data_IF_310764104294
#
_entry.id   IF_310764104294
#
_cell.length_a   1.000
_cell.length_b   1.000
_cell.length_c   1.000
_cell.angle_alpha   90.00
_cell.angle_beta   90.00
_cell.angle_gamma   90.00
#
_symmetry.space_group_name_H-M   'P 1'
#
loop_
_entity.id
_entity.type
_entity.pdbx_description
1 polymer ?
#
# COMPACT_ATOMS: atom_id res chain seq x y z
N UNK A 1 20.29 -0.47 -6.67
CA UNK A 1 19.71 -1.58 -6.90
C UNK A 1 18.87 -1.09 -8.18
N UNK A 2 18.94 -2.36 -9.12
CA UNK A 2 18.40 -1.72 -10.39
C UNK A 2 16.62 -2.53 -10.33
N UNK A 3 15.89 -1.77 -10.72
CA UNK A 3 14.13 -2.64 -10.69
C UNK A 3 14.20 -1.78 -8.91
N UNK A 4 14.57 -0.87 -8.66
CA UNK A 4 14.01 -0.22 -7.07
C UNK A 4 14.13 1.48 -7.10
N UNK A 5 12.85 1.47 -6.62
CA UNK A 5 12.17 2.62 -6.79
C UNK A 5 12.63 3.46 -5.28
N UNK A 6 13.69 4.36 -4.59
CA UNK A 6 12.98 4.84 -3.25
C UNK A 6 13.10 5.98 -3.46
N UNK A 7 12.50 6.96 -2.44
CA UNK A 7 12.09 8.33 -2.37
C UNK A 7 11.92 8.73 -0.80
N UNK A 8 12.21 9.53 -0.51
CA UNK A 8 11.72 10.45 1.05
C UNK A 8 10.92 11.83 0.25
N UNK A 9 9.38 12.05 0.66
CA UNK A 9 8.98 13.64 0.69
C UNK A 9 8.89 14.27 2.53
N UNK A 10 8.50 15.63 1.48
CA UNK A 10 8.14 16.49 2.66
C UNK A 10 6.85 16.58 3.39
N UNK A 11 6.27 17.25 4.31
CA UNK A 11 5.16 17.66 4.80
C UNK A 11 3.83 17.42 3.46
N UNK A 12 4.49 18.83 2.35
CA UNK A 12 3.71 18.92 1.63
C UNK A 12 3.91 17.80 0.30
N UNK A 13 4.17 16.66 0.44
CA UNK A 13 4.04 15.42 -0.52
C UNK A 13 5.37 15.83 -1.65
N UNK A 14 6.16 16.65 -1.70
CA UNK A 14 7.59 17.22 -2.45
C UNK A 14 8.73 16.03 -1.79
N UNK A 15 9.16 15.59 -3.00
CA UNK A 15 10.66 15.03 -2.96
C UNK A 15 11.48 15.86 -2.64
N UNK A 16 12.61 15.22 -1.45
CA UNK A 16 13.20 15.52 -0.72
C UNK A 16 14.38 15.08 -1.14
N UNK A 17 14.43 13.80 -1.46
CA UNK A 17 15.32 12.74 -2.01
C UNK A 17 15.23 11.87 -2.43
N UNK A 18 15.31 11.41 -3.98
CA UNK A 18 15.50 10.44 -5.06
C UNK A 18 15.81 9.31 -4.99
N UNK A 19 16.50 8.34 -5.33
CA UNK A 19 17.30 7.19 -6.17
C UNK A 19 17.05 8.14 -7.84
N UNK A 20 18.01 7.45 -8.34
CA UNK A 20 18.87 7.48 -10.10
C UNK A 20 17.38 6.64 -10.25
N UNK A 21 16.99 5.30 -10.19
CA UNK A 21 16.31 4.62 -11.07
C UNK A 21 14.50 5.79 -10.91
N UNK A 22 14.23 6.00 -9.87
CA UNK A 22 13.23 7.10 -10.22
C UNK A 22 13.22 8.46 -11.47
N UNK A 23 15.04 8.76 -10.94
CA UNK A 23 15.20 9.84 -11.90
C UNK A 23 14.67 9.54 -13.64
N UNK A 24 15.56 8.19 -13.98
CA UNK A 24 15.55 7.45 -14.81
C UNK A 24 14.25 7.19 -15.48
N UNK A 25 13.17 6.89 -14.49
CA UNK A 25 12.07 6.32 -15.04
C UNK A 25 11.18 7.65 -15.76
N UNK A 26 11.58 8.71 -14.72
CA UNK A 26 10.95 10.22 -14.89
C UNK A 26 11.62 10.81 -16.10
N UNK A 27 12.51 9.88 -16.68
CA UNK A 27 12.92 10.94 -18.09
C UNK A 27 13.96 12.20 -17.23
N UNK A 28 13.89 11.78 -16.28
CA UNK A 28 15.40 13.14 -15.91
C UNK A 28 16.67 12.43 -16.20
N UNK A 29 17.79 13.25 -16.24
CA UNK A 29 19.09 12.76 -16.07
C UNK A 29 19.94 13.03 -14.85
N UNK A 30 19.06 13.75 -13.82
CA UNK A 30 19.64 13.67 -12.83
C UNK A 30 18.66 14.05 -11.33
N UNK A 31 18.69 13.15 -10.36
CA UNK A 31 17.79 13.00 -9.52
C UNK A 31 17.30 14.66 -8.99
N UNK A 32 18.51 15.42 -8.79
CA UNK A 32 17.58 16.93 -8.31
C UNK A 32 17.01 17.56 -9.32
N UNK A 33 16.26 16.73 -10.52
CA UNK A 33 15.80 17.77 -11.31
C UNK A 33 13.86 17.54 -10.73
N UNK A 34 14.18 16.70 -10.34
CA UNK A 34 12.32 16.19 -9.30
C UNK A 34 12.62 16.43 -7.99
N UNK A 35 13.32 16.92 -7.73
CA UNK A 35 13.05 17.74 -5.85
C UNK A 35 12.29 18.83 -5.78
N UNK A 36 11.77 18.91 -4.99
CA UNK A 36 10.64 20.06 -4.77
C UNK A 36 8.90 19.89 -5.79
N UNK A 37 9.19 18.83 -6.62
CA UNK A 37 8.04 18.41 -6.94
C UNK A 37 6.89 17.30 -6.54
N UNK A 38 5.98 16.99 -6.27
CA UNK A 38 4.81 16.20 -6.45
C UNK A 38 5.17 15.12 -7.44
N UNK A 39 4.17 14.10 -6.67
CA UNK A 39 4.39 13.04 -8.02
C UNK A 39 3.43 13.51 -9.44
N UNK A 40 2.40 14.47 -8.89
CA UNK A 40 1.69 14.58 -10.05
C UNK A 40 2.35 15.85 -11.13
N UNK A 41 3.36 16.67 -10.42
CA UNK A 41 3.99 17.13 -11.65
C UNK A 41 5.09 16.27 -11.96
N UNK A 42 5.80 15.30 -11.58
CA UNK A 42 6.81 14.19 -12.09
C UNK A 42 6.34 13.16 -13.21
N UNK A 43 4.93 12.49 -12.74
CA UNK A 43 4.45 11.24 -13.82
C UNK A 43 3.60 12.29 -14.57
N UNK A 44 2.57 11.07 -15.33
CA UNK A 44 1.95 11.78 -16.55
C UNK A 44 0.40 11.98 -15.87
N UNK A 45 -0.01 12.98 -16.39
CA UNK A 45 -1.53 12.86 -15.28
C UNK A 45 -2.79 12.36 -15.22
N UNK A 46 -2.19 10.54 -16.15
CA UNK A 46 -3.55 9.39 -15.26
C UNK A 46 -2.58 9.20 -14.11
N UNK A 47 -1.21 9.17 -13.78
CA UNK A 47 -0.86 8.33 -12.81
C UNK A 47 -0.87 9.52 -11.74
N UNK A 48 -0.16 10.49 -12.01
CA UNK A 48 0.43 11.33 -10.65
C UNK A 48 -0.28 12.00 -9.62
N UNK A 49 -1.81 12.48 -9.91
CA UNK A 49 -2.58 12.43 -9.18
C UNK A 49 -2.94 11.18 -8.34
N UNK A 50 -3.13 10.11 -8.23
CA UNK A 50 -3.78 9.23 -7.85
C UNK A 50 -2.40 8.96 -6.60
N UNK A 51 -1.12 9.12 -6.78
CA UNK A 51 0.04 8.72 -6.65
C UNK A 51 -0.03 9.80 -5.04
N UNK A 52 -0.20 11.68 -5.69
CA UNK A 52 -0.08 12.30 -4.66
C UNK A 52 -1.13 12.41 -3.54
N UNK A 53 -2.34 12.16 -4.20
CA UNK A 53 -3.80 11.47 -3.52
C UNK A 53 -2.91 10.58 -1.99
N UNK A 54 -2.41 9.22 -2.22
CA UNK A 54 -1.98 8.85 -1.41
C UNK A 54 -0.92 9.05 -0.69
N UNK A 55 0.00 9.38 -1.37
CA UNK A 55 0.82 10.14 -0.20
C UNK A 55 0.32 11.32 0.35
N UNK A 56 -0.45 12.20 0.42
CA UNK A 56 -1.38 12.98 1.43
C UNK A 56 -1.72 12.27 2.68
N UNK A 57 -2.50 11.03 1.84
CA UNK A 57 -3.15 10.10 2.78
C UNK A 57 -1.89 9.41 4.41
N UNK A 58 -0.92 8.98 4.00
CA UNK A 58 0.27 8.08 4.41
C UNK A 58 1.03 9.73 5.40
N UNK A 59 0.65 10.73 4.86
CA UNK A 59 0.87 12.25 5.53
C UNK A 59 0.04 12.98 6.46
N UNK A 60 -1.33 12.22 6.21
CA UNK A 60 -2.02 12.87 6.79
C UNK A 60 -2.32 12.31 8.27
N UNK A 61 -2.69 10.80 8.36
CA UNK A 61 -2.82 10.33 9.56
C UNK A 61 -1.78 8.99 9.86
N UNK A 62 -0.05 9.42 9.16
CA UNK A 62 0.58 8.00 9.33
C UNK A 62 0.31 6.64 8.99
N UNK A 63 -0.69 6.67 8.03
CA UNK A 63 -1.33 5.09 7.47
C UNK A 63 -0.33 4.84 6.65
N UNK A 64 0.22 3.22 7.13
CA UNK A 64 1.08 2.48 5.63
C UNK A 64 0.57 2.58 4.70
N UNK A 65 0.93 2.65 3.34
CA UNK A 65 1.06 1.61 2.21
C UNK A 65 1.09 0.52 2.00
N UNK A 66 0.76 -0.62 2.00
CA UNK A 66 1.92 -1.83 1.99
C UNK A 66 1.57 -2.47 0.72
N UNK A 67 2.18 -2.81 0.43
CA UNK A 67 2.22 -3.87 -0.83
C UNK A 67 0.84 -3.41 -2.01
N UNK A 68 0.90 -2.08 -2.20
CA UNK A 68 -0.23 -1.97 -3.17
C UNK A 68 0.32 -1.82 -4.69
N UNK A 69 -0.20 -2.65 -5.75
CA UNK A 69 -0.05 -2.98 -7.03
C UNK A 69 -0.10 -1.70 -7.81
N UNK A 70 0.62 -1.20 -8.46
CA UNK A 70 0.96 -0.02 -8.86
C UNK A 70 1.27 0.18 -10.13
N UNK A 71 0.66 0.63 -11.47
CA UNK A 71 1.45 0.56 -12.64
C UNK A 71 2.32 2.04 -12.97
N UNK A 72 3.60 1.57 -12.72
CA UNK A 72 4.84 2.69 -12.92
C UNK A 72 5.02 3.10 -14.41
N UNK A 73 6.42 4.17 -14.24
CA UNK A 73 6.87 4.02 -16.17
C UNK A 73 7.86 3.47 -15.57
N UNK A 74 8.82 2.45 -16.46
CA UNK A 74 10.17 1.61 -16.67
C UNK A 74 10.76 2.91 -17.21
N UNK A 75 12.16 2.31 -17.36
CA UNK A 75 12.89 3.14 -18.42
C UNK A 75 12.90 2.97 -19.88
N UNK A 76 12.67 4.34 -20.64
CA UNK A 76 11.89 4.12 -21.92
C UNK A 76 10.57 4.49 -21.77
N UNK A 77 9.94 4.75 -20.57
CA UNK A 77 8.41 5.25 -19.97
C UNK A 77 7.79 4.15 -20.58
N UNK A 78 7.86 3.18 -20.46
CA UNK A 78 6.92 1.92 -20.95
C UNK A 78 6.22 1.84 -19.36
N UNK A 79 4.36 1.73 -19.36
CA UNK A 79 4.35 1.12 -18.34
C UNK A 79 4.18 -0.32 -17.61
N UNK A 80 4.83 -0.48 -16.11
CA UNK A 80 5.29 -1.48 -15.70
C UNK A 80 4.66 -1.87 -14.32
N UNK A 81 4.37 -3.29 -14.24
CA UNK A 81 3.76 -3.16 -12.46
C UNK A 81 5.21 -3.33 -11.54
N UNK A 82 4.58 -2.90 -10.19
CA UNK A 82 5.55 -2.93 -9.06
C UNK A 82 4.74 -2.85 -7.64
N UNK A 83 5.22 -3.18 -6.49
CA UNK A 83 4.78 -3.30 -5.32
C UNK A 83 5.27 -2.13 -4.41
N UNK A 84 4.06 -1.25 -4.24
CA UNK A 84 4.62 0.43 -3.68
C UNK A 84 4.40 -0.02 -2.42
N UNK A 85 5.53 0.50 -1.28
CA UNK A 85 5.59 0.62 0.42
C UNK A 85 5.65 2.11 0.58
N UNK A 86 4.79 2.38 1.19
CA UNK A 86 4.84 4.18 1.60
C UNK A 86 4.50 4.28 3.07
N UNK A 87 5.47 4.93 3.87
CA UNK A 87 5.25 4.91 5.43
C UNK A 87 5.93 6.59 5.85
N UNK A 88 4.73 6.84 7.01
CA UNK A 88 5.58 8.07 7.48
C UNK A 88 6.49 8.01 8.26
N UNK A 89 7.39 9.19 8.43
CA UNK A 89 8.32 9.22 8.97
C UNK A 89 8.13 10.47 10.22
N UNK A 90 8.58 9.80 11.64
CA UNK A 90 8.25 10.85 12.67
C UNK A 90 9.31 11.59 12.96
N UNK A 91 9.55 12.24 13.73
CA UNK A 91 10.30 12.95 14.82
C UNK A 91 10.45 12.15 16.38
N UNK A 92 11.27 12.60 17.25
CA UNK A 92 11.43 12.38 18.40
C UNK A 92 10.13 11.94 19.25
N UNK A 93 9.48 13.28 18.71
CA UNK A 93 7.80 13.67 19.52
C UNK A 93 6.31 12.85 18.83
N UNK A 94 6.68 12.02 17.73
CA UNK A 94 5.89 11.10 17.39
C UNK A 94 4.82 11.83 15.87
N UNK A 95 5.90 13.48 15.79
CA UNK A 95 4.91 14.08 14.78
C UNK A 95 5.41 13.35 13.35
N UNK A 96 4.79 13.62 11.72
CA UNK A 96 4.87 13.06 11.19
C UNK A 96 5.89 14.20 10.22
N UNK A 97 7.09 13.93 9.85
CA UNK A 97 7.91 15.33 9.39
C UNK A 97 7.97 15.18 7.92
N UNK A 98 7.11 13.80 7.36
CA UNK A 98 7.62 13.60 5.91
C UNK A 98 7.33 11.63 5.89
N UNK A 99 7.60 11.25 4.81
CA UNK A 99 7.05 10.26 4.82
C UNK A 99 8.66 9.62 3.38
N UNK A 100 8.40 7.79 3.73
CA UNK A 100 9.14 7.33 2.89
C UNK A 100 8.92 6.53 1.78
N UNK A 101 8.80 6.29 0.95
CA UNK A 101 8.19 5.55 -0.11
C UNK A 101 9.76 4.61 -1.05
N UNK A 102 9.04 3.18 -0.80
CA UNK A 102 9.86 1.99 -1.92
C UNK A 102 8.64 1.04 -2.83
N UNK A 103 9.31 1.36 -4.32
CA UNK A 103 8.45 0.53 -5.73
C UNK A 103 9.67 -0.42 -5.86
N UNK A 104 9.21 -2.02 -5.57
CA UNK A 104 9.83 -2.85 -6.43
C UNK A 104 9.55 -3.44 -7.74
N UNK A 105 9.90 -3.20 -8.59
CA UNK A 105 9.43 -4.05 -10.06
C UNK A 105 8.93 -5.43 -9.81
N UNK A 106 7.74 -6.13 -10.40
CA UNK A 106 7.89 -7.00 -10.41
C UNK A 106 8.31 -7.98 -11.34
N UNK A 107 9.60 -8.17 -10.98
CA UNK A 107 10.74 -9.36 -12.36
C UNK A 107 9.72 -10.19 -13.48
N UNK A 108 9.30 -9.45 -14.36
CA UNK A 108 8.71 -10.58 -15.39
C UNK A 108 9.23 -10.04 -16.68
N UNK A 109 9.28 -10.96 -17.98
CA UNK A 109 9.02 -10.10 -19.26
C UNK A 109 8.17 -10.01 -19.65
N UNK A 110 7.13 -9.87 -19.01
CA UNK A 110 5.58 -9.53 -18.99
C UNK A 110 4.77 -8.99 -18.48
N UNK A 111 5.74 -7.78 -17.57
CA UNK A 111 4.95 -6.20 -17.24
C UNK A 111 3.92 -5.35 -17.43
N UNK A 112 3.29 -6.22 -18.77
CA UNK A 112 2.24 -5.67 -19.73
C UNK A 112 1.29 -6.85 -19.39
N UNK A 113 1.27 -8.35 -18.57
CA UNK A 113 0.29 -9.37 -18.63
C UNK A 113 -0.74 -8.34 -18.47
N UNK A 114 -2.31 -8.56 -19.31
CA UNK A 114 -3.57 -8.32 -18.60
C UNK A 114 -4.19 -9.10 -17.25
N UNK A 115 -3.34 -9.67 -16.61
CA UNK A 115 -3.34 -10.61 -15.46
C UNK A 115 -3.16 -9.29 -14.57
N UNK A 116 -2.32 -8.39 -14.25
CA UNK A 116 -1.88 -7.79 -13.33
C UNK A 116 -3.02 -6.79 -13.26
N UNK A 117 -3.32 -6.15 -14.41
CA UNK A 117 -4.83 -5.13 -14.21
C UNK A 117 -5.94 -5.70 -13.56
N UNK A 118 -6.35 -6.79 -13.85
CA UNK A 118 -6.97 -7.69 -13.13
C UNK A 118 -7.19 -8.35 -11.83
N UNK A 119 -5.59 -8.48 -11.47
CA UNK A 119 -4.91 -8.45 -9.64
C UNK A 119 -5.26 -7.27 -8.98
N UNK A 120 -4.62 -6.44 -9.80
CA UNK A 120 -4.25 -4.59 -9.12
C UNK A 120 -6.39 -4.19 -8.80
N UNK A 121 -7.40 -4.14 -9.55
CA UNK A 121 -8.40 -4.12 -9.74
C UNK A 121 -8.93 -4.86 -8.29
N UNK A 122 -8.34 -6.22 -8.08
CA UNK A 122 -8.78 -7.41 -6.81
C UNK A 122 -8.55 -6.51 -5.70
N UNK A 123 -6.95 -6.51 -5.51
CA UNK A 123 -6.06 -5.60 -4.58
C UNK A 123 -7.24 -4.21 -3.98
N UNK A 124 -7.22 -3.24 -5.17
CA UNK A 124 -7.94 -2.38 -4.69
C UNK A 124 -9.41 -2.92 -4.11
N UNK A 125 -10.21 -3.44 -4.79
CA UNK A 125 -11.25 -3.65 -4.30
C UNK A 125 -11.26 -4.17 -2.84
N UNK A 126 -10.51 -4.74 -2.53
CA UNK A 126 -10.26 -5.42 -1.12
C UNK A 126 -9.55 -4.34 -0.05
N UNK A 127 -9.34 -3.32 -0.51
CA UNK A 127 -8.87 -2.05 0.00
C UNK A 127 -10.10 -1.33 0.23
N UNK A 128 -10.61 -1.21 -0.28
CA UNK A 128 -11.95 -0.08 -0.41
C UNK A 128 -12.54 -1.39 0.70
N UNK A 129 -12.97 -2.17 0.36
CA UNK A 129 -14.28 -3.19 1.00
C UNK A 129 -14.00 -3.69 2.25
N UNK A 130 -12.57 -4.08 2.84
CA UNK A 130 -12.32 -4.83 4.05
C UNK A 130 -13.01 -4.68 4.99
N UNK A 131 -13.93 -3.77 5.11
CA UNK A 131 -14.55 -3.52 6.54
C UNK A 131 -15.83 -4.57 6.18
N UNK A 132 -16.14 -4.64 5.24
CA UNK A 132 -17.23 -5.55 4.93
C UNK A 132 -16.91 -7.00 4.40
N UNK A 133 -17.69 -8.14 4.44
CA UNK A 133 -18.01 -9.30 4.29
C UNK A 133 -17.24 -9.47 2.67
N UNK A 134 -16.50 -9.95 2.30
CA UNK A 134 -15.49 -9.58 0.63
C UNK A 134 -16.28 -11.04 0.52
N UNK A 135 -16.87 -12.09 -0.51
CA UNK A 135 -16.55 -13.38 -1.21
C UNK A 135 -15.90 -13.57 -1.41
N UNK A 136 -15.37 -14.55 -1.55
CA UNK A 136 -14.46 -15.07 -2.74
C UNK A 136 -15.15 -15.10 -4.03
N UNK A 137 -16.18 -15.84 -4.75
CA UNK A 137 -16.89 -15.52 -6.06
C UNK A 137 -17.26 -14.00 -6.37
N UNK A 138 -17.10 -13.32 -5.49
CA UNK A 138 -16.92 -11.31 -5.72
C UNK A 138 -15.31 -11.54 -6.29
N UNK A 139 -14.41 -11.93 -6.11
CA UNK A 139 -13.03 -11.32 -6.31
C UNK A 139 -12.84 -12.21 -7.74
N UNK A 140 -13.53 -13.28 -8.17
CA UNK A 140 -12.96 -14.24 -9.17
C UNK A 140 -14.27 -13.93 -10.12
N UNK A 141 -15.48 -13.03 -9.62
CA UNK A 141 -16.27 -12.61 -10.49
C UNK A 141 -15.43 -10.96 -11.39
N UNK A 142 -14.60 -10.69 -10.38
CA UNK A 142 -14.20 -9.04 -10.42
C UNK A 142 -12.73 -9.35 -11.67
N UNK A 143 -12.24 -10.25 -11.83
CA UNK A 143 -11.36 -11.12 -12.64
C UNK A 143 -11.45 -11.86 -13.45
N UNK A 144 -12.83 -12.21 -12.95
CA UNK A 144 -12.88 -13.70 -14.60
C UNK A 144 -11.90 -14.83 -14.21
N UNK A 145 -11.29 -14.69 -13.23
CA UNK A 145 -10.73 -16.37 -12.65
C UNK A 145 -10.84 -16.83 -11.87
N UNK A 146 -10.77 -18.25 -12.33
CA UNK A 146 -11.19 -19.24 -10.89
C UNK A 146 -10.64 -19.20 -9.99
N UNK A 147 -11.11 -19.65 -8.67
CA UNK A 147 -10.32 -19.67 -7.44
C UNK A 147 -8.85 -20.05 -7.59
N UNK A 148 -8.50 -21.30 -7.87
CA UNK A 148 -7.47 -21.91 -8.08
C UNK A 148 -6.34 -20.66 -8.78
N UNK A 149 -6.70 -20.35 -9.98
CA UNK A 149 -6.05 -19.05 -10.69
C UNK A 149 -5.86 -17.85 -9.78
N UNK A 150 -6.94 -17.24 -8.89
CA UNK A 150 -6.59 -16.26 -8.50
C UNK A 150 -5.44 -16.49 -6.81
N UNK A 151 -5.82 -17.70 -6.38
CA UNK A 151 -4.74 -17.96 -5.18
C UNK A 151 -3.35 -18.10 -5.83
N UNK A 152 -3.46 -19.04 -6.79
CA UNK A 152 -1.92 -18.92 -7.44
C UNK A 152 -1.55 -17.68 -7.63
N UNK A 153 -1.97 -16.56 -9.05
CA UNK A 153 -1.53 -15.38 -8.90
C UNK A 153 -1.90 -14.66 -7.91
N UNK A 154 -2.06 -14.24 -6.67
CA UNK A 154 -2.32 -13.85 -5.61
C UNK A 154 -0.62 -14.14 -4.78
N UNK A 155 -0.49 -15.61 -4.77
CA UNK A 155 0.59 -16.10 -3.54
C UNK A 155 2.05 -15.45 -4.34
N UNK A 156 1.77 -15.67 -5.97
CA UNK A 156 3.10 -15.04 -6.81
C UNK A 156 3.31 -13.94 -6.64
N UNK A 157 2.44 -13.06 -6.53
CA UNK A 157 3.17 -11.70 -6.96
C UNK A 157 3.15 -10.58 -4.90
N UNK A 158 1.57 -11.03 -4.40
CA UNK A 158 1.74 -10.54 -3.29
C UNK A 158 2.30 -11.24 -1.94
N UNK A 159 2.50 -12.24 -2.46
CA UNK A 159 3.26 -13.72 -1.66
C UNK A 159 1.90 -13.69 -0.50
N UNK A 160 0.45 -13.60 -0.42
CA UNK A 160 -0.45 -13.73 0.04
C UNK A 160 -1.99 -14.55 -0.56
N UNK A 161 -2.44 -15.07 0.07
CA UNK A 161 -3.68 -15.39 -0.78
C UNK A 161 -4.40 -14.32 -0.46
N UNK A 162 -6.02 -14.51 -1.26
CA UNK A 162 -6.83 -13.21 -1.42
C UNK A 162 -7.58 -13.18 0.25
N UNK A 163 -7.63 -14.54 0.87
CA UNK A 163 -8.34 -13.87 1.98
C UNK A 163 -6.78 -13.53 3.25
N UNK A 164 -5.58 -14.15 2.67
CA UNK A 164 -4.43 -13.29 4.08
C UNK A 164 -4.60 -11.56 3.73
N UNK A 165 -4.57 -10.86 2.00
CA UNK A 165 -4.96 -9.66 1.89
C UNK A 165 -5.65 -8.96 2.42
N UNK A 166 -7.08 -9.72 2.37
CA UNK A 166 -8.19 -8.91 3.30
C UNK A 166 -7.83 -8.62 4.47
N UNK A 167 -7.39 -9.99 5.12
CA UNK A 167 -6.86 -10.05 6.80
C UNK A 167 -5.62 -8.80 7.13
N UNK A 168 -4.92 -8.99 6.30
CA UNK A 168 -3.77 -7.46 6.19
C UNK A 168 -3.91 -6.05 5.69
N UNK A 169 -5.21 -6.09 5.00
CA UNK A 169 -5.91 -4.94 4.86
C UNK A 169 -6.74 -4.12 6.02
N UNK A 170 -7.19 -5.39 6.90
CA UNK A 170 -7.63 -5.12 8.28
C UNK A 170 -6.99 -4.88 9.23
N UNK A 171 -5.75 -5.52 9.46
CA UNK A 171 -4.89 -5.33 10.28
C UNK A 171 -3.83 -3.91 9.76
N UNK A 172 -3.92 -3.25 8.91
CA UNK A 172 -3.73 -1.80 8.66
C UNK A 172 -4.13 -0.61 9.03
N UNK A 173 -5.62 -0.71 8.86
CA UNK A 173 -7.09 -0.45 9.35
C UNK A 173 -6.86 -0.23 10.86
N UNK A 174 -6.75 -1.31 11.72
CA UNK A 174 -6.54 -1.76 13.14
C UNK A 174 -5.78 -0.99 13.81
N UNK A 175 -4.56 -0.85 13.23
CA UNK A 175 -2.91 -0.65 13.42
C UNK A 175 -3.37 1.08 13.72
N UNK A 176 -3.86 1.78 12.95
CA UNK A 176 -4.10 3.12 12.29
C UNK A 176 -5.11 3.75 13.83
N UNK A 177 -6.05 2.72 13.61
CA UNK A 177 -7.28 3.31 14.25
C UNK A 177 -6.73 2.93 16.06
N UNK A 178 -5.91 2.04 16.33
CA UNK A 178 -5.23 1.84 17.60
C UNK A 178 -4.80 3.09 18.49
N UNK A 179 -4.20 3.90 17.72
CA UNK A 179 -3.07 5.15 17.72
C UNK A 179 -4.07 6.65 18.00
N UNK A 180 -5.60 6.23 18.20
CA UNK A 180 -6.70 7.01 19.09
C UNK A 180 -7.07 6.55 20.34
N UNK A 181 -8.34 7.26 20.70
CA UNK A 181 -9.41 6.56 21.33
C UNK A 181 -10.34 5.74 21.56
N UNK A 182 -10.66 5.49 20.20
CA UNK A 182 -11.83 4.47 19.57
C UNK A 182 -11.38 3.09 20.76
N UNK A 183 -13.02 2.82 21.10
CA UNK A 183 -13.01 1.43 21.77
C UNK A 183 -12.00 -0.06 21.21
N UNK A 184 -11.43 -0.72 21.45
CA UNK A 184 -11.35 -1.85 20.68
C UNK A 184 -12.38 -2.60 20.20
N UNK A 185 -14.19 -2.26 20.88
CA UNK A 185 -15.07 -3.07 20.60
C UNK A 185 -15.10 -2.11 19.12
N UNK A 186 -15.18 -1.26 18.98
CA UNK A 186 -15.37 0.10 17.97
C UNK A 186 -14.64 -0.56 16.78
N UNK A 187 -13.10 -0.46 17.39
CA UNK A 187 -12.05 -0.88 16.16
C UNK A 187 -12.59 -2.52 15.64
N UNK A 188 -12.80 -3.27 16.41
CA UNK A 188 -13.67 -4.38 15.70
C UNK A 188 -13.94 -4.68 14.58
N UNK A 189 -15.48 -3.75 15.04
CA UNK A 189 -16.26 -3.92 13.99
C UNK A 189 -16.00 -2.83 12.72
N UNK A 190 -15.31 -1.42 12.97
CA UNK A 190 -14.78 -0.82 11.53
C UNK A 190 -13.94 -1.85 11.25
N UNK A 191 -13.24 -2.60 11.40
CA UNK A 191 -12.28 -3.76 10.39
C UNK A 191 -12.68 -4.81 9.90
N UNK A 192 -14.45 -4.94 10.05
CA UNK A 192 -15.19 -5.91 8.94
C UNK A 192 -15.14 -7.24 10.09
N UNK A 193 -14.74 -7.04 11.61
CA UNK A 193 -15.04 -7.97 12.67
C UNK A 193 -16.61 -8.23 12.86
N UNK A 194 -16.93 -9.22 13.25
CA UNK A 194 -18.26 -9.19 13.78
C UNK A 194 -18.55 -9.59 15.53
N UNK A 195 -17.05 -9.52 15.74
CA UNK A 195 -16.84 -9.32 17.42
C UNK A 195 -15.72 -9.13 17.81
N UNK A 196 -15.40 -8.81 18.98
CA UNK A 196 -14.13 -8.04 19.48
C UNK A 196 -13.08 -9.43 19.77
N UNK A 197 -13.41 -11.06 19.97
CA UNK A 197 -12.73 -12.06 20.61
C UNK A 197 -12.47 -12.42 19.47
N UNK A 198 -12.95 -12.55 17.93
CA UNK A 198 -12.32 -12.90 16.59
C UNK A 198 -11.35 -11.73 16.29
N UNK A 199 -11.53 -10.38 16.45
CA UNK A 199 -10.42 -9.84 16.09
C UNK A 199 -9.04 -9.52 17.00
N UNK A 200 -9.83 -9.51 18.29
CA UNK A 200 -8.21 -10.19 19.09
C UNK A 200 -7.11 -11.03 18.57
N UNK A 201 -7.76 -12.07 18.72
CA UNK A 201 -7.11 -13.23 18.62
C UNK A 201 -6.77 -13.18 17.37
N UNK A 202 -6.48 -12.61 16.17
CA UNK A 202 -6.05 -12.73 14.19
C UNK A 202 -5.48 -11.44 14.83
N UNK A 203 -5.45 -10.20 15.31
CA UNK A 203 -4.75 -9.26 15.50
C UNK A 203 -3.80 -9.80 16.43
N UNK A 204 -3.78 -10.50 17.23
CA UNK A 204 -2.07 -11.04 18.07
C UNK A 204 -1.89 -11.95 17.55
N UNK A 205 -2.73 -13.01 16.28
CA UNK A 205 -1.83 -14.36 15.67
C UNK A 205 -1.05 -13.62 14.52
N UNK A 206 -1.29 -12.36 13.71
CA UNK A 206 -0.35 -11.30 13.10
C UNK A 206 0.82 -10.64 13.76
N UNK A 207 0.26 -10.16 14.91
CA UNK A 207 1.39 -8.91 15.43
C UNK A 207 2.62 -9.38 16.53
N UNK A 208 1.50 -10.22 17.64
CA UNK A 208 2.80 -11.19 18.75
C UNK A 208 1.89 -10.45 19.55
N UNK A 209 0.94 -9.28 19.74
CA UNK A 209 0.41 -8.82 21.14
C UNK A 209 -0.66 -8.46 20.58
N UNK A 210 -1.51 -8.13 22.02
CA UNK A 210 -3.21 -8.27 21.76
C UNK A 210 -3.56 -6.64 21.23
N UNK A 211 -4.59 -6.25 20.51
CA UNK A 211 -4.73 -4.56 20.50
C UNK A 211 -4.77 -3.82 22.02
N UNK A 212 -4.71 -4.13 22.78
CA UNK A 212 -4.43 -3.62 24.25
C UNK A 212 -3.45 -2.84 24.32
N UNK A 213 -2.36 -4.17 24.46
CA UNK A 213 -1.09 -3.69 24.64
C UNK A 213 -0.87 -2.64 23.72
N UNK A 214 -0.67 -3.44 22.15
CA UNK A 214 -0.46 -2.61 20.86
C UNK A 214 -0.52 -1.38 21.51
N UNK A 215 -1.99 -0.70 21.62
CA UNK A 215 -2.49 0.71 21.46
C UNK A 215 -1.38 1.10 23.00
N UNK A 216 -1.20 0.81 23.78
CA UNK A 216 -0.37 0.64 25.08
C UNK A 216 1.34 1.05 25.08
N UNK A 217 1.86 -0.02 24.08
CA UNK A 217 3.22 0.98 23.82
C UNK A 217 3.26 1.58 22.86
N UNK A 218 2.42 2.20 22.22
CA UNK A 218 2.03 3.37 21.06
C UNK A 218 1.67 4.65 21.16
N UNK A 219 1.21 4.70 22.79
CA UNK A 219 0.41 5.64 23.23
C UNK A 219 2.18 6.61 24.19
#
# INVERSE_FOLDING_TARGET
>A
MPGVVFFIKDTAARYVLINQTLAQRCGAKEPNALLGKTAEQVFPSHFGPHYTEQDRRVLSDGSPLSDQLELHLYPGREPGWCLTHKLALRDTQGRIIGMAGISYDLLAPQSSHPAYEKLAAVDGHIREHYAQHIALGELTALSGFSVAQLERLCKRIFQLTPRQMIHKARLGAATQLLSGELPITEIALRCGYTDHSAFSRQFKALTGVSPSQYRDNHR
#
